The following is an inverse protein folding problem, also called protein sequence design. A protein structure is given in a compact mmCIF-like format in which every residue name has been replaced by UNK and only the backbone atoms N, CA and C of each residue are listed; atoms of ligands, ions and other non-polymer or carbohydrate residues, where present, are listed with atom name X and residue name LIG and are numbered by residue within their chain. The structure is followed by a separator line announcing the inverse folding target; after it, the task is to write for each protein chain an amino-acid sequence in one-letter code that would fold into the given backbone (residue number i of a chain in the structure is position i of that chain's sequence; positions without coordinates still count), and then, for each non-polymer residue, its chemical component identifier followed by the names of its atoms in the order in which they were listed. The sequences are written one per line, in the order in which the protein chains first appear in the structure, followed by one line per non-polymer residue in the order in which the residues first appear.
data_IF_630595073042
#
_entry.id   IF_630595073042
#
_cell.length_a   1.000
_cell.length_b   1.000
_cell.length_c   1.000
_cell.angle_alpha   90.00
_cell.angle_beta   90.00
_cell.angle_gamma   90.00
#
_symmetry.space_group_name_H-M   'P 1'
#
loop_
_entity.id
_entity.type
_entity.pdbx_description
1 polymer ?
#
# COMPACT_ATOMS: atom_id res chain seq x y z
N UNK A 1 4.18 19.67 17.50
CA UNK A 1 4.60 19.17 16.25
C UNK A 1 4.13 18.28 16.34
N UNK A 2 3.29 17.07 15.98
CA UNK A 2 3.15 15.84 15.78
C UNK A 2 4.36 15.26 14.60
N UNK A 3 4.26 13.69 15.29
CA UNK A 3 5.33 12.99 14.59
C UNK A 3 5.44 13.13 13.11
N UNK A 4 4.30 12.83 12.66
CA UNK A 4 3.61 13.04 11.28
C UNK A 4 4.24 13.99 10.72
N UNK A 5 4.06 15.14 10.74
CA UNK A 5 4.69 16.75 10.94
C UNK A 5 5.96 16.88 10.94
N UNK A 6 6.80 16.13 12.12
CA UNK A 6 8.08 16.44 11.44
C UNK A 6 8.92 15.65 10.39
N UNK A 7 8.33 14.32 10.83
CA UNK A 7 8.70 13.51 9.46
C UNK A 7 8.46 13.64 8.20
N UNK A 8 7.03 14.77 7.40
CA UNK A 8 7.33 15.10 6.35
C UNK A 8 8.28 16.41 6.25
N UNK A 9 8.05 17.33 6.77
CA UNK A 9 9.30 18.17 7.44
C UNK A 9 10.89 18.10 6.83
N UNK A 10 11.20 16.70 7.47
CA UNK A 10 11.99 16.48 7.16
C UNK A 10 12.60 15.85 5.40
N UNK A 11 11.72 15.05 5.28
CA UNK A 11 11.15 14.40 3.79
C UNK A 11 11.32 15.73 2.75
N UNK A 12 10.50 16.98 3.16
CA UNK A 12 10.39 18.24 2.46
C UNK A 12 12.13 18.69 2.09
N UNK A 13 12.75 18.54 3.22
CA UNK A 13 14.46 19.42 3.23
C UNK A 13 15.38 18.36 2.44
N UNK A 14 14.76 16.48 2.24
CA UNK A 14 16.23 15.74 1.59
C UNK A 14 15.23 15.89 0.26
N UNK A 15 13.93 15.71 -0.06
CA UNK A 15 13.46 15.44 -1.79
C UNK A 15 12.74 16.79 -2.25
N UNK A 16 12.98 18.21 -1.61
CA UNK A 16 12.81 19.09 -1.88
C UNK A 16 11.60 19.76 -2.05
N UNK A 17 10.97 20.24 -3.13
CA UNK A 17 9.54 21.09 -3.26
C UNK A 17 8.66 20.51 -3.94
N UNK A 18 9.10 18.92 -4.60
CA UNK A 18 8.60 18.14 -5.05
C UNK A 18 8.01 17.10 -4.02
N UNK A 19 8.03 17.27 -2.63
CA UNK A 19 7.30 16.25 -1.98
C UNK A 19 6.08 16.80 -1.97
N UNK A 20 5.35 15.59 -1.98
CA UNK A 20 3.48 15.79 -1.61
C UNK A 20 3.35 16.83 -0.39
N UNK A 21 2.29 17.61 -0.75
CA UNK A 21 1.96 18.39 0.68
C UNK A 21 1.38 17.22 2.35
N UNK A 22 1.29 17.49 3.08
CA UNK A 22 0.93 17.25 4.31
C UNK A 22 -0.53 16.69 4.30
N UNK A 23 -1.09 17.06 3.51
CA UNK A 23 -2.66 16.81 3.76
C UNK A 23 -2.73 15.19 2.35
N UNK A 24 -1.89 15.18 2.13
CA UNK A 24 -1.82 13.34 0.97
C UNK A 24 -1.34 12.90 2.37
N UNK A 25 -0.22 13.34 2.96
CA UNK A 25 0.47 12.11 3.88
C UNK A 25 -0.63 11.81 5.11
N UNK A 26 -1.98 12.69 5.71
CA UNK A 26 -2.48 12.95 6.50
C UNK A 26 -3.76 12.02 6.00
N UNK A 27 -4.39 12.40 4.56
CA UNK A 27 -5.13 11.01 4.00
C UNK A 27 -4.72 10.19 4.07
N UNK A 28 -3.11 9.66 3.97
CA UNK A 28 -2.99 8.40 3.88
C UNK A 28 -2.64 7.55 4.84
N UNK A 29 -2.86 8.41 5.99
CA UNK A 29 -2.53 7.49 7.05
C UNK A 29 -3.81 7.31 7.63
N UNK A 30 -4.86 8.24 7.30
CA UNK A 30 -6.48 8.14 8.03
C UNK A 30 -7.05 7.02 6.89
N UNK A 31 -6.63 6.34 6.30
CA UNK A 31 -7.09 5.35 5.27
C UNK A 31 -6.25 3.91 5.92
N UNK A 32 -4.77 4.34 6.29
CA UNK A 32 -3.90 3.57 6.86
C UNK A 32 -4.49 2.76 7.97
N UNK A 33 -4.99 4.06 9.09
CA UNK A 33 -5.56 3.83 10.66
C UNK A 33 -6.74 2.75 10.30
N UNK A 34 -7.78 3.64 9.51
CA UNK A 34 -8.81 2.89 9.01
C UNK A 34 -9.37 1.35 8.80
N UNK A 35 -8.31 0.86 7.97
CA UNK A 35 -7.88 -0.68 7.85
C UNK A 35 -7.01 -1.30 8.41
N UNK A 36 -6.03 -0.23 9.26
CA UNK A 36 -5.61 -1.21 10.29
C UNK A 36 -6.15 -2.17 11.35
N UNK A 37 -5.87 -3.89 11.55
CA UNK A 37 -6.16 -4.33 12.16
C UNK A 37 -6.21 -4.29 13.64
N UNK A 38 -6.71 -4.48 14.76
CA UNK A 38 -7.31 -4.41 16.23
C UNK A 38 -6.15 -5.30 16.32
N UNK A 39 -5.12 -6.86 16.16
CA UNK A 39 -4.20 -7.43 16.45
C UNK A 39 -3.67 -7.63 15.11
N UNK A 40 -2.66 -6.34 14.88
CA UNK A 40 -1.32 -7.16 13.51
C UNK A 40 -0.76 -7.92 13.77
N UNK A 41 -1.21 -8.99 12.93
CA UNK A 41 -0.40 -10.61 12.98
C UNK A 41 0.78 -9.78 11.73
N UNK A 42 0.53 -9.53 10.77
CA UNK A 42 1.32 -9.66 9.30
C UNK A 42 1.40 -8.23 9.06
N UNK A 43 2.75 -8.11 8.81
CA UNK A 43 2.86 -6.00 8.25
C UNK A 43 3.44 -6.56 6.80
N UNK A 44 2.76 -6.01 6.02
CA UNK A 44 3.37 -6.01 4.57
C UNK A 44 4.12 -4.55 4.36
N UNK A 45 5.02 -4.93 4.42
CA UNK A 45 5.99 -3.18 4.18
C UNK A 45 6.70 -3.19 2.98
N UNK A 46 5.23 -1.81 2.20
CA UNK A 46 5.75 -1.68 1.06
C UNK A 46 6.78 -0.48 0.76
N UNK A 47 7.55 -0.24 -0.24
CA UNK A 47 8.35 1.20 -0.59
C UNK A 47 7.81 2.76 -0.70
N UNK A 48 6.81 2.69 -1.25
CA UNK A 48 5.76 4.30 -1.41
C UNK A 48 4.95 4.00 -1.39
N UNK A 49 3.71 4.52 -1.68
CA UNK A 49 2.16 4.82 -2.19
C UNK A 49 2.60 5.31 -3.14
N UNK A 50 1.91 5.76 -4.19
CA UNK A 50 1.55 6.41 -5.83
C UNK A 50 1.57 8.25 -5.41
N UNK A 51 2.25 8.51 -6.33
CA UNK A 51 2.31 10.04 -5.79
C UNK A 51 1.21 10.54 -6.17
N UNK A 52 0.25 11.31 -4.89
CA UNK A 52 -0.97 12.15 -5.28
C UNK A 52 -0.75 13.65 -5.31
N UNK A 53 -1.38 14.28 -6.76
CA UNK A 53 -1.21 15.27 -6.88
C UNK A 53 -1.85 16.31 -6.11
N UNK A 54 -1.39 17.11 -5.97
CA UNK A 54 -2.51 18.95 -5.03
C UNK A 54 -4.16 18.72 -5.19
N UNK A 55 -4.01 19.06 -6.77
CA UNK A 55 -5.72 18.82 -7.79
C UNK A 55 -6.45 17.93 -7.35
N UNK A 56 -5.88 16.71 -6.74
CA UNK A 56 -6.48 15.60 -6.64
C UNK A 56 -7.20 15.89 -5.37
N UNK A 57 -6.46 16.59 -4.56
CA UNK A 57 -6.75 16.44 -2.76
C UNK A 57 -8.56 16.78 -2.47
N UNK A 58 -9.58 17.59 -3.86
CA UNK A 58 -10.68 17.82 -3.58
C UNK A 58 -11.57 16.76 -3.96
N UNK A 59 -11.07 15.76 -4.40
CA UNK A 59 -11.59 14.51 -4.95
C UNK A 59 -12.38 13.81 -3.13
N UNK A 60 -13.43 13.22 -3.35
CA UNK A 60 -13.99 12.05 -2.32
C UNK A 60 -14.67 11.27 -3.13
N UNK A 61 -14.39 10.01 -1.82
CA UNK A 61 -14.86 8.79 -2.33
C UNK A 61 -16.22 8.70 -2.09
N UNK A 62 -17.37 8.57 -2.61
CA UNK A 62 -18.46 8.53 -2.47
C UNK A 62 -18.88 6.99 -3.05
N UNK A 63 -19.26 6.04 -1.63
CA UNK A 63 -19.48 5.04 -2.01
C UNK A 63 -21.15 4.84 -2.03
N UNK A 64 -21.81 3.85 -2.98
CA UNK A 64 -23.08 4.03 -2.85
C UNK A 64 -23.53 3.81 -1.61
N UNK A 65 -25.07 4.27 -1.47
CA UNK A 65 -25.68 4.23 0.00
C UNK A 65 -26.29 2.75 0.20
N UNK A 66 -26.01 1.99 -0.10
CA UNK A 66 -27.09 0.61 -0.27
C UNK A 66 -25.71 -0.16 0.18
N UNK A 67 -24.59 0.11 0.14
CA UNK A 67 -23.45 -0.35 0.96
C UNK A 67 -23.23 -0.48 2.39
N UNK A 68 -24.00 0.42 3.02
CA UNK A 68 -23.76 0.75 4.68
C UNK A 68 -22.29 0.96 5.13
N UNK A 69 -21.26 1.35 4.64
CA UNK A 69 -20.39 1.17 5.17
C UNK A 69 -19.27 2.51 4.71
N UNK A 70 -19.20 3.16 6.20
CA UNK A 70 -18.43 4.28 5.87
C UNK A 70 -16.81 4.44 6.03
N UNK A 71 -16.21 4.72 5.07
CA UNK A 71 -14.68 4.69 4.68
C UNK A 71 -14.24 6.02 4.79
N UNK A 72 -13.12 6.39 5.03
CA UNK A 72 -11.99 7.60 4.52
C UNK A 72 -12.76 8.36 3.44
N UNK A 73 -13.11 9.42 3.00
CA UNK A 73 -13.71 10.09 2.20
C UNK A 73 -12.62 11.35 1.31
N UNK A 74 -11.46 11.23 1.49
CA UNK A 74 -10.09 12.02 1.11
C UNK A 74 -9.79 11.02 -0.01
N UNK A 75 -9.18 11.39 -1.29
CA UNK A 75 -8.56 11.10 -2.08
C UNK A 75 -7.01 10.98 -1.65
N UNK A 76 -6.74 9.95 -1.79
CA UNK A 76 -5.45 9.55 -2.51
C UNK A 76 -4.71 8.23 -3.42
N UNK A 77 -3.68 8.47 -3.95
CA UNK A 77 -3.37 7.33 -4.41
C UNK A 77 -2.69 6.09 -3.48
N UNK A 78 -3.06 5.24 -2.98
CA UNK A 78 -2.85 4.48 -1.90
C UNK A 78 -4.23 3.33 -2.38
N UNK A 79 -3.42 1.92 -2.24
CA UNK A 79 -4.42 0.86 -2.39
C UNK A 79 -5.67 0.45 -1.23
N UNK A 80 -5.94 1.39 -0.22
CA UNK A 80 -6.75 1.62 1.07
C UNK A 80 -7.65 2.79 0.17
N UNK A 81 -7.12 3.16 -0.37
CA UNK A 81 -8.59 4.31 -0.79
C UNK A 81 -9.40 4.11 -2.00
N UNK A 82 -10.51 3.09 -1.96
CA UNK A 82 -10.92 2.38 -2.68
C UNK A 82 -11.33 3.44 -3.78
N UNK A 83 -11.24 4.66 -4.11
CA UNK A 83 -11.24 5.80 -5.39
C UNK A 83 -10.12 5.77 -6.21
N UNK A 84 -8.76 5.12 -5.50
CA UNK A 84 -7.57 4.71 -6.41
C UNK A 84 -7.88 3.62 -7.32
N UNK A 85 -8.29 4.19 -8.48
CA UNK A 85 -8.08 2.52 -9.43
C UNK A 85 -10.06 2.53 -9.86
N UNK A 86 -10.86 3.27 -8.54
CA UNK A 86 -12.31 2.98 -9.56
C UNK A 86 -12.96 4.34 -9.38
N UNK A 87 -12.88 4.94 -10.70
CA UNK A 87 -13.14 6.37 -11.08
C UNK A 87 -14.47 6.80 -10.57
N UNK A 88 -15.19 5.82 -10.59
CA UNK A 88 -17.15 5.53 -10.08
C UNK A 88 -17.33 5.90 -9.86
N UNK A 89 -16.14 5.36 -8.22
CA UNK A 89 -16.35 5.83 -6.73
C UNK A 89 -15.98 7.78 -6.62
N UNK A 90 -15.74 8.46 -7.30
CA UNK A 90 -15.26 9.66 -7.08
C UNK A 90 -16.45 10.56 -7.75
N UNK A 91 -16.89 11.85 -6.67
CA UNK A 91 -17.25 12.53 -6.85
C UNK A 91 -17.19 13.20 -7.84
N UNK A 92 -15.72 13.76 -8.72
CA UNK A 92 -15.31 14.33 -9.71
C UNK A 92 -14.35 13.77 -10.48
N UNK A 93 -14.46 12.85 -11.65
CA UNK A 93 -13.53 12.32 -12.22
C UNK A 93 -11.71 12.77 -12.01
N UNK A 94 -10.98 11.75 -12.15
CA UNK A 94 -9.20 11.85 -12.47
C UNK A 94 -8.89 11.33 -13.50
N UNK A 95 -8.05 12.08 -14.20
CA UNK A 95 -7.51 10.93 -15.37
C UNK A 95 -6.51 10.08 -15.06
N UNK A 96 -7.00 8.91 -15.68
CA UNK A 96 -6.73 7.30 -15.04
C UNK A 96 -5.66 7.07 -16.28
N UNK A 97 -4.37 7.14 -16.57
CA UNK A 97 -3.91 6.33 -17.96
C UNK A 97 -4.46 5.23 -18.18
N UNK A 98 -4.12 5.29 -19.27
CA UNK A 98 -5.25 3.93 -19.99
C UNK A 98 -4.36 2.39 -19.49
N UNK A 99 -3.59 2.78 -18.92
CA UNK A 99 -2.56 1.60 -18.37
C UNK A 99 -2.89 0.70 -16.95
N UNK A 100 -3.56 2.19 -16.38
CA UNK A 100 -3.81 1.69 -14.93
C UNK A 100 -4.93 1.40 -13.92
N UNK A 101 -5.52 0.35 -15.25
CA UNK A 101 -6.66 -0.35 -14.36
C UNK A 101 -6.43 -0.93 -13.08
N UNK A 102 -6.74 -1.83 -12.79
CA UNK A 102 -6.46 -2.64 -11.06
C UNK A 102 -5.13 -2.27 -11.18
N UNK A 103 -4.76 -1.54 -9.62
CA UNK A 103 -3.70 -1.31 -8.74
C UNK A 103 -2.76 -2.39 -8.74
N UNK A 104 -1.81 -2.40 -8.77
CA UNK A 104 -0.97 -4.20 -8.61
C UNK A 104 -1.23 -4.33 -7.29
N UNK A 105 -0.93 -3.58 -6.20
CA UNK A 105 -1.28 -3.70 -4.79
C UNK A 105 -2.53 -4.69 -4.82
N UNK A 106 -3.69 -4.18 -5.39
CA UNK A 106 -4.85 -5.31 -5.16
C UNK A 106 -4.60 -6.60 -5.26
N UNK A 107 -3.33 -7.34 -6.46
CA UNK A 107 -3.33 -8.46 -6.19
C UNK A 107 -2.47 -9.16 -5.33
N UNK A 108 -1.58 -8.43 -4.69
CA UNK A 108 -0.82 -8.29 -3.16
C UNK A 108 -2.07 -9.20 -2.21
N UNK A 109 -2.83 -7.75 -1.87
CA UNK A 109 -4.36 -8.22 -0.77
C UNK A 109 -4.87 -9.43 -1.51
N UNK A 110 -5.35 -9.75 -2.49
CA UNK A 110 -5.72 -10.85 -3.38
C UNK A 110 -4.93 -11.89 -3.03
N UNK A 111 -4.13 -12.10 -3.13
CA UNK A 111 -2.91 -13.25 -3.25
C UNK A 111 -2.73 -13.42 -1.53
N UNK A 112 -2.62 -12.74 -0.77
CA UNK A 112 -2.62 -13.02 0.73
C UNK A 112 -3.65 -14.08 1.52
N UNK A 113 -4.89 -13.82 0.73
CA UNK A 113 -6.04 -14.74 1.45
C UNK A 113 -6.31 -15.57 0.22
N UNK A 114 -5.93 -15.73 -1.22
CA UNK A 114 -6.73 -16.46 -2.12
C UNK A 114 -5.27 -17.14 -2.73
N UNK A 115 -5.51 -18.58 -3.15
CA UNK A 115 -4.41 -18.94 -4.11
C UNK A 115 -4.54 -18.38 -5.56
N UNK A 116 -3.58 -18.17 -5.55
CA UNK A 116 -3.54 -17.78 -7.16
C UNK A 116 -2.73 -18.89 -8.43
N UNK A 117 -3.13 -19.32 -9.21
CA UNK A 117 -2.44 -19.94 -10.38
C UNK A 117 -2.18 -19.51 -11.80
N UNK A 118 -3.16 -18.24 -11.87
CA UNK A 118 -3.44 -17.85 -13.13
C UNK A 118 -3.75 -16.14 -13.26
N UNK A 119 -4.07 -15.56 -14.04
CA UNK A 119 -4.62 -14.27 -14.53
C UNK A 119 -5.81 -14.00 -13.82
N UNK A 120 -6.75 -15.00 -14.37
CA UNK A 120 -8.15 -15.14 -14.29
C UNK A 120 -8.45 -15.48 -12.97
N UNK A 121 -7.66 -15.76 -11.68
CA UNK A 121 -7.84 -16.12 -10.49
C UNK A 121 -8.00 -14.77 -9.83
N UNK A 122 -7.89 -13.45 -10.41
CA UNK A 122 -8.03 -12.15 -9.81
C UNK A 122 -9.23 -11.65 -10.90
N UNK A 123 -9.64 -11.95 -11.23
CA UNK A 123 -11.30 -11.62 -11.98
C UNK A 123 -12.24 -11.00 -11.24
N UNK A 124 -12.45 -11.26 -9.81
CA UNK A 124 -13.42 -10.65 -8.77
C UNK A 124 -13.27 -8.96 -8.71
N UNK A 125 -11.35 -8.95 -8.42
CA UNK A 125 -11.06 -7.45 -8.40
C UNK A 125 -10.75 -6.65 -9.58
N UNK A 126 -10.45 -6.97 -10.99
CA UNK A 126 -9.93 -6.72 -11.99
C UNK A 126 -11.54 -5.83 -12.79
N UNK A 127 -11.27 -4.55 -12.80
CA UNK A 127 -11.78 -3.31 -13.44
C UNK A 127 -12.58 -4.42 -14.97
N UNK A 128 -11.98 -4.75 -15.71
CA UNK A 128 -11.85 -5.07 -16.89
C UNK A 128 -12.66 -6.76 -17.03
N UNK A 129 -13.03 -7.31 -15.87
CA UNK A 129 -13.48 -8.74 -15.63
C UNK A 129 -15.01 -8.89 -14.77
N UNK A 130 -15.16 -8.12 -14.01
CA UNK A 130 -16.15 -7.88 -12.89
C UNK A 130 -16.69 -6.59 -12.87
N UNK A 131 -18.04 -6.84 -13.31
CA UNK A 131 -18.60 -4.89 -13.26
C UNK A 131 -18.60 -4.30 -11.98
N UNK A 132 -19.17 -3.12 -12.04
CA UNK A 132 -19.56 -2.25 -11.00
C UNK A 132 -20.59 -2.64 -10.69
N UNK A 133 -21.73 -2.88 -9.04
CA UNK A 133 -20.88 -2.76 -7.90
C UNK A 133 -19.98 -4.06 -7.65
N UNK A 134 -20.45 -5.17 -8.26
CA UNK A 134 -20.04 -6.48 -7.86
C UNK A 134 -18.47 -6.14 -7.20
N UNK A 135 -18.02 -5.69 -8.03
CA UNK A 135 -16.19 -5.67 -7.69
C UNK A 135 -15.96 -4.46 -6.40
N UNK A 136 -16.36 -3.59 -6.65
CA UNK A 136 -16.68 -2.79 -5.04
C UNK A 136 -16.94 -3.57 -3.92
N UNK A 137 -17.78 -4.61 -3.76
CA UNK A 137 -17.91 -5.51 -2.48
C UNK A 137 -17.20 -6.01 -2.85
N UNK A 138 -16.28 -7.02 -3.80
CA UNK A 138 -15.29 -7.98 -3.51
C UNK A 138 -14.08 -7.51 -2.97
N UNK A 139 -14.05 -5.69 -3.11
CA UNK A 139 -12.57 -5.12 -2.60
C UNK A 139 -12.82 -5.02 -1.20
N UNK A 140 -14.49 -4.37 -0.95
CA UNK A 140 -14.60 -4.28 0.37
C UNK A 140 -14.34 -5.25 1.69
N UNK A 141 -14.98 -6.31 0.60
CA UNK A 141 -14.79 -7.64 1.53
C UNK A 141 -13.15 -8.31 1.81
N UNK A 142 -12.69 -8.11 0.60
CA UNK A 142 -10.70 -8.59 0.75
C UNK A 142 -10.48 -7.47 1.99
N UNK A 143 -10.78 -6.65 1.71
CA UNK A 143 -10.21 -5.47 2.91
C UNK A 143 -10.49 -6.00 4.51
N UNK A 144 -11.94 -6.27 4.36
CA UNK A 144 -12.42 -6.41 5.67
C UNK A 144 -11.44 -7.88 5.47
N UNK A 145 -11.41 -9.06 5.32
CA UNK A 145 -11.00 -10.37 5.33
C UNK A 145 -9.83 -10.27 6.35
N UNK A 146 -9.02 -9.06 5.12
CA UNK A 146 -7.49 -8.84 5.84
C UNK A 146 -7.15 -8.35 6.86
N UNK A 147 -8.14 -6.96 7.32
CA UNK A 147 -8.39 -6.63 8.37
C UNK A 147 -8.47 -7.57 10.00
N UNK A 148 -9.46 -8.40 9.67
CA UNK A 148 -9.89 -9.61 10.52
C UNK A 148 -8.80 -10.69 10.50
N UNK A 149 -8.32 -10.83 9.82
CA UNK A 149 -6.77 -12.03 9.73
C UNK A 149 -5.36 -11.22 10.23
N UNK A 150 -5.58 -9.88 10.58
CA UNK A 150 -4.25 -9.15 11.11
C UNK A 150 -2.97 -8.86 10.23
N UNK A 151 -3.78 -8.76 8.39
CA UNK A 151 -2.92 -7.99 7.65
C UNK A 151 -2.87 -6.89 7.53
N UNK A 152 -1.43 -6.10 7.64
CA UNK A 152 -1.14 -4.53 7.49
C UNK A 152 -0.29 -4.53 6.72
N UNK A 153 -1.20 -3.55 5.76
CA UNK A 153 -0.04 -2.36 4.57
C UNK A 153 0.52 -1.20 5.14
N UNK A 154 1.90 -1.22 5.47
CA UNK A 154 2.59 0.39 5.70
C UNK A 154 3.39 0.35 4.70
N UNK A 155 3.61 1.52 3.77
CA UNK A 155 4.52 2.43 3.07
C UNK A 155 6.21 2.70 4.25
N UNK A 156 7.41 2.11 3.47
CA UNK A 156 8.46 2.23 4.06
C UNK A 156 9.04 3.73 4.49
N UNK A 157 8.41 4.46 3.02
CA UNK A 157 8.65 6.03 3.03
C UNK A 157 7.12 6.55 3.13
N UNK A 158 7.28 7.47 4.00
CA UNK A 158 5.59 8.77 4.32
C UNK A 158 5.23 9.20 2.86
N UNK A 159 5.67 9.42 2.55
CA UNK A 159 5.82 9.75 0.83
C UNK A 159 6.15 9.47 -0.14
N UNK A 160 5.43 9.82 -1.41
CA UNK A 160 5.53 9.00 -2.71
C UNK A 160 7.19 9.69 -2.89
N UNK A 161 8.02 8.38 -3.62
CA UNK A 161 9.30 8.53 -4.52
C UNK A 161 9.53 8.93 -5.03
N UNK A 162 8.62 8.47 -6.61
CA UNK A 162 8.19 8.50 -7.93
C UNK A 162 7.30 9.75 -8.15
N UNK A 163 7.34 10.56 -8.91
CA UNK A 163 6.61 12.08 -9.01
C UNK A 163 6.44 11.39 -10.47
N UNK A 164 5.41 11.67 -10.94
CA UNK A 164 5.06 11.58 -12.77
C UNK A 164 5.65 12.63 -13.40
N UNK A 165 6.18 12.53 -14.53
CA UNK A 165 6.92 13.77 -14.97
C UNK A 165 8.48 13.61 -14.82
N UNK A 166 9.25 13.45 -13.37
CA UNK A 166 10.08 13.89 -13.05
C UNK A 166 11.01 12.55 -13.25
N UNK A 167 12.28 13.01 -13.53
CA UNK A 167 13.65 12.23 -13.44
C UNK A 167 13.27 11.66 -12.36
N UNK A 168 13.34 9.82 -12.28
CA UNK A 168 13.33 9.27 -11.30
C UNK A 168 15.14 9.22 -10.33
N UNK A 169 14.24 9.23 -8.71
CA UNK A 169 15.52 9.91 -7.67
C UNK A 169 16.69 8.49 -7.81
N UNK A 170 17.65 9.20 -7.51
CA UNK A 170 18.63 8.50 -7.63
C UNK A 170 18.63 7.50 -6.26
N UNK A 171 19.34 6.28 -6.35
CA UNK A 171 18.65 5.09 -5.43
C UNK A 171 19.41 5.05 -3.78
N UNK A 172 20.30 6.44 -4.11
CA UNK A 172 20.57 6.73 -2.81
C UNK A 172 20.22 7.85 -2.25
N UNK A 173 19.27 8.64 -3.28
CA UNK A 173 18.23 9.43 -2.38
C UNK A 173 16.89 8.61 -1.59
N UNK A 174 16.61 7.20 -2.50
CA UNK A 174 15.48 6.95 -2.03
C UNK A 174 15.72 6.30 -0.84
N UNK A 175 17.10 5.39 -0.95
CA UNK A 175 17.41 4.86 0.60
C UNK A 175 17.40 5.77 2.00
N UNK A 176 18.01 6.93 1.83
CA UNK A 176 18.13 8.03 2.48
C UNK A 176 16.68 8.59 3.06
N UNK A 177 15.61 8.68 2.18
CA UNK A 177 14.33 8.89 2.58
C UNK A 177 13.35 7.81 3.12
N UNK A 178 13.71 6.58 3.12
CA UNK A 178 13.27 5.30 3.54
C UNK A 178 13.45 4.98 4.80
N UNK A 179 14.69 5.13 5.14
CA UNK A 179 15.73 5.51 6.47
C UNK A 179 15.42 6.62 7.52
N UNK A 180 15.00 7.97 7.01
CA UNK A 180 14.64 9.01 7.22
C UNK A 180 13.01 8.60 7.48
N UNK A 181 12.10 8.06 6.85
CA UNK A 181 10.97 8.17 7.14
C UNK A 181 10.80 7.16 8.46
N UNK A 182 10.83 5.71 8.40
CA UNK A 182 11.07 4.58 9.13
C UNK A 182 12.37 5.50 10.51
N UNK A 183 12.76 5.86 10.38
CA UNK A 183 13.44 6.39 11.81
C UNK A 183 12.52 7.62 12.66
N UNK A 184 12.48 8.70 11.54
CA UNK A 184 11.17 9.53 12.35
C UNK A 184 9.64 9.08 12.59
N UNK A 185 9.20 8.00 12.01
CA UNK A 185 7.63 7.73 12.12
C UNK A 185 7.51 6.35 11.64
N UNK A 186 7.88 5.69 10.34
CA UNK A 186 7.33 4.13 10.20
C UNK A 186 7.44 3.17 11.37
N UNK A 187 8.91 3.30 11.81
CA UNK A 187 9.52 2.22 11.84
C UNK A 187 8.48 2.14 14.15
N UNK A 188 8.61 3.03 14.28
CA UNK A 188 6.95 3.47 15.67
C UNK A 188 6.45 3.04 15.59
N UNK A 189 5.71 2.61 14.29
CA UNK A 189 4.02 2.55 14.15
C UNK A 189 4.26 0.82 13.94
N UNK A 190 5.13 0.40 12.56
CA UNK A 190 5.55 -0.82 13.20
C UNK A 190 5.28 -1.56 14.74
N UNK A 191 6.47 -1.24 15.54
CA UNK A 191 6.71 -1.48 16.82
C UNK A 191 5.97 -1.65 17.94
N UNK A 192 5.36 -0.50 17.20
CA UNK A 192 3.66 -0.68 18.36
C UNK A 192 3.06 -1.43 17.86
N UNK A 193 2.94 -1.35 16.89
CA UNK A 193 1.77 -2.91 16.13
C UNK A 193 2.51 -4.03 16.80
N UNK A 194 3.57 -4.37 17.06
CA UNK A 194 3.99 -5.76 17.44
C UNK A 194 3.72 -7.15 16.22
N UNK A 195 3.76 -6.98 14.66
CA UNK A 195 3.81 -7.64 14.58
C UNK A 195 4.37 -9.16 14.47
N UNK A 196 3.62 -10.25 14.25
CA UNK A 196 4.62 -11.76 14.18
C UNK A 196 5.28 -12.06 12.69
N UNK A 197 5.01 -11.15 12.12
CA UNK A 197 5.78 -11.44 10.82
C UNK A 197 5.92 -10.06 9.59
N UNK A 198 7.08 -9.48 9.04
CA UNK A 198 6.99 -8.79 8.38
C UNK A 198 7.52 -9.68 6.62
N UNK A 199 5.85 -9.00 5.60
CA UNK A 199 6.21 -9.26 4.29
C UNK A 199 7.03 -7.89 3.29
N UNK A 200 8.54 -7.96 3.30
CA UNK A 200 8.98 -7.08 2.84
C UNK A 200 8.73 -7.08 1.06
N UNK A 201 8.25 -6.00 1.08
CA UNK A 201 7.95 -6.04 -0.49
C UNK A 201 8.67 -4.90 -1.30
N UNK A 202 9.98 -6.22 -2.02
CA UNK A 202 11.17 -5.65 -3.08
C UNK A 202 12.29 -5.62 -2.24
N UNK A 203 13.11 -5.60 -3.08
CA UNK A 203 14.59 -5.89 -2.38
C UNK A 203 15.40 -4.58 -2.09
N UNK A 204 14.91 -3.69 -2.92
CA UNK A 204 15.37 -2.09 -2.40
C UNK A 204 14.94 -1.66 -1.06
N UNK A 205 14.13 -1.88 -0.58
CA UNK A 205 12.99 -1.73 0.85
C UNK A 205 14.11 -2.75 1.78
N UNK A 206 14.04 -3.85 1.85
CA UNK A 206 14.86 -4.66 2.24
C UNK A 206 16.55 -4.23 2.45
N UNK A 207 17.37 -4.12 1.58
CA UNK A 207 18.36 -3.75 1.79
C UNK A 207 18.35 -2.51 2.16
N UNK A 208 17.61 -1.39 2.38
CA UNK A 208 17.51 0.38 2.63
C UNK A 208 17.39 -0.39 4.00
N UNK A 209 16.72 -0.77 4.75
CA UNK A 209 16.29 -1.07 6.32
C UNK A 209 16.89 -2.37 6.56
N UNK A 210 17.43 -3.41 5.90
CA UNK A 210 17.85 -4.22 6.48
C UNK A 210 18.32 -4.55 8.51
N UNK A 211 19.16 -3.60 8.68
CA UNK A 211 19.42 -3.61 10.21
C UNK A 211 18.20 -3.08 11.03
N UNK A 212 17.38 -2.12 10.59
CA UNK A 212 16.61 -1.76 10.91
C UNK A 212 15.10 -2.94 10.93
N UNK A 213 15.12 -3.78 10.06
CA UNK A 213 14.59 -4.88 10.47
C UNK A 213 14.56 -5.76 10.98
N UNK A 214 16.05 -6.10 11.32
CA UNK A 214 16.37 -7.03 12.42
C UNK A 214 16.40 -6.81 13.43
N UNK A 215 16.64 -5.08 14.14
CA UNK A 215 16.25 -4.70 15.15
C UNK A 215 14.75 -5.27 16.03
N UNK A 216 13.76 -5.44 15.48
CA UNK A 216 12.45 -5.98 15.31
C UNK A 216 12.14 -7.08 16.07
N UNK A 217 13.25 -7.80 15.27
CA UNK A 217 13.16 -9.51 16.52
C UNK A 217 11.87 -10.32 16.15
N UNK A 218 11.77 -9.52 14.70
CA UNK A 218 10.37 -11.14 13.82
C UNK A 218 10.99 -11.32 12.66
N UNK A 219 10.32 -12.40 12.01
CA UNK A 219 10.81 -12.82 10.62
C UNK A 219 10.53 -11.80 10.02
N UNK A 220 11.58 -11.57 8.79
CA UNK A 220 11.21 -10.84 7.63
C UNK A 220 11.13 -11.84 6.86
N UNK A 221 10.16 -11.77 5.71
CA UNK A 221 10.31 -12.22 4.30
C UNK A 221 10.32 -11.48 3.01
N UNK A 222 11.40 -11.68 2.70
CA UNK A 222 11.27 -10.62 1.26
C UNK A 222 10.46 -11.30 -0.11
N UNK A 223 9.90 -10.82 -0.29
CA UNK A 223 8.74 -10.90 -2.24
C UNK A 223 9.35 -9.86 -3.10
N UNK A 224 9.30 -10.10 -4.59
CA UNK A 224 9.55 -9.08 -5.22
C UNK A 224 8.07 -8.18 -5.23
N UNK A 225 8.49 -6.96 -5.96
CA UNK A 225 7.65 -6.39 -5.91
C UNK A 225 6.75 -6.74 -7.25
N UNK A 226 5.60 -5.76 -7.32
CA UNK A 226 4.35 -6.69 -8.22
C UNK A 226 4.87 -5.90 -9.69
N UNK A 227 5.25 -5.34 -9.99
CA UNK A 227 6.25 -4.17 -11.19
C UNK A 227 7.80 -5.06 -11.33
N UNK A 228 8.45 -6.01 -10.73
CA UNK A 228 9.36 -6.59 -11.26
C UNK A 228 9.48 -7.02 -11.95
N UNK A 229 10.51 -6.83 -12.81
CA UNK A 229 10.57 -7.67 -14.54
C UNK A 229 11.00 -9.16 -14.23
N UNK A 230 9.77 -9.70 -13.97
CA UNK A 230 10.06 -11.55 -14.09
C UNK A 230 9.43 -12.01 -14.94
N UNK A 231 9.59 -13.84 -15.16
CA UNK A 231 9.05 -14.12 -16.27
C UNK A 231 7.82 -14.42 -16.04
N UNK A 232 6.45 -14.48 -16.64
CA UNK A 232 5.48 -15.12 -16.72
C UNK A 232 5.01 -16.05 -15.20
N UNK A 233 5.97 -17.14 -15.11
CA UNK A 233 5.54 -17.93 -14.25
C UNK A 233 5.95 -17.47 -12.85
N UNK A 234 7.19 -16.73 -12.98
CA UNK A 234 7.64 -16.04 -11.65
C UNK A 234 6.72 -15.38 -11.32
N UNK A 235 6.18 -14.40 -11.62
CA UNK A 235 4.94 -13.88 -11.26
C UNK A 235 3.86 -14.65 -10.56
N UNK A 236 3.72 -16.02 -10.92
CA UNK A 236 2.17 -16.32 -9.85
C UNK A 236 3.40 -17.00 -8.76
N UNK A 237 4.36 -17.67 -9.04
CA UNK A 237 5.12 -17.85 -7.60
C UNK A 237 5.12 -17.03 -6.82
N UNK A 238 5.41 -15.86 -7.34
CA UNK A 238 5.72 -14.45 -6.33
C UNK A 238 3.97 -14.52 -5.11
N UNK A 239 3.06 -14.18 -6.10
CA UNK A 239 1.96 -14.45 -5.60
C UNK A 239 1.80 -15.75 -4.62
N UNK A 240 2.20 -17.06 -4.75
CA UNK A 240 2.09 -17.82 -4.13
C UNK A 240 3.02 -18.07 -2.66
N UNK A 241 4.03 -17.09 -2.96
CA UNK A 241 5.05 -17.14 -1.46
C UNK A 241 4.30 -15.82 -0.63
N UNK A 242 3.43 -14.69 -1.18
CA UNK A 242 2.40 -14.11 -0.69
C UNK A 242 1.45 -14.95 0.51
N UNK A 243 0.85 -15.70 -0.52
CA UNK A 243 -0.11 -16.29 0.34
C UNK A 243 0.30 -17.47 1.43
N UNK A 244 1.43 -18.23 0.97
CA UNK A 244 2.36 -19.09 1.97
C UNK A 244 2.72 -18.48 3.39
N UNK A 245 3.16 -17.35 3.17
CA UNK A 245 3.81 -16.67 4.18
C UNK A 245 2.95 -16.01 5.12
N UNK A 246 1.77 -15.87 4.97
CA UNK A 246 0.62 -14.87 5.85
C UNK A 246 -0.17 -16.31 6.09
N UNK A 247 -0.33 -17.16 5.19
CA UNK A 247 -1.05 -18.49 5.90
C UNK A 247 -0.33 -19.22 6.76
N UNK A 248 1.19 -19.35 6.93
CA UNK A 248 1.76 -19.80 8.01
C UNK A 248 1.81 -19.14 9.13
N UNK A 249 1.61 -17.95 9.38
CA UNK A 249 1.46 -16.68 9.62
C UNK A 249 0.24 -16.94 10.90
N UNK A 250 -0.58 -16.79 10.14
CA UNK A 250 -2.23 -16.79 10.78
C UNK A 250 -2.42 -18.28 11.45
N UNK A 251 -1.43 -19.37 10.91
CA UNK A 251 -1.91 -20.51 12.09
C UNK A 251 -1.58 -21.10 12.99
N UNK A 252 -0.44 -20.01 13.55
CA UNK A 252 0.86 -19.85 14.49
C UNK A 252 -0.70 -19.02 15.91
#
# INVERSE_FOLDING_TARGET
MDALEECHSRLVRLIGSSAEPIEVLQCAEEHRAYWRPERVRVVLLAESHVYTETSELDRRVVLPSFMGIDVPRGFVRLVYCLGYGENSLLDLPIFIPANSGTPQFWKIFYSCVNRVHANEDFAPIQVSRTPFPERIWNKLALLQHLKEAGVWLVDASLAALYIPKCPKPSPMLVEAALRMSWDAYVGQIVRNASPSCIVCIGKGVARSLGNRLFELGVPVTIVPQPNARLASTEHFEVFQKYHATVWLTLQK
#
